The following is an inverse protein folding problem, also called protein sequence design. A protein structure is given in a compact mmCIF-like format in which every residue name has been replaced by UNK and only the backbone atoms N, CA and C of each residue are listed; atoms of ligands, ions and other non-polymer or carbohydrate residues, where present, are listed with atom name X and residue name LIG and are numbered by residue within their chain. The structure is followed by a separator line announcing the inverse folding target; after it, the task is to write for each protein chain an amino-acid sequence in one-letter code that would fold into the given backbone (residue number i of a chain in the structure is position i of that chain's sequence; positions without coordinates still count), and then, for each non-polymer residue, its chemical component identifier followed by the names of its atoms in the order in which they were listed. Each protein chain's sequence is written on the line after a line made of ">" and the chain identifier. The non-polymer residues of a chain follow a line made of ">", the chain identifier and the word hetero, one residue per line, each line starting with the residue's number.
data_IF_716206783248
#
_entry.id   IF_716206783248
#
_cell.length_a   1.000
_cell.length_b   1.000
_cell.length_c   1.000
_cell.angle_alpha   90.00
_cell.angle_beta   90.00
_cell.angle_gamma   90.00
#
_symmetry.space_group_name_H-M   'P 1'
#
loop_
_entity.id
_entity.type
_entity.pdbx_description
1 polymer ?
#
# COMPACT_ATOMS: atom_id res chain seq x y z
N UNK A 1 -17.77 10.78 15.97
CA UNK A 1 -17.50 9.59 14.96
C UNK A 1 -16.78 8.55 15.23
N UNK A 2 -15.81 8.26 16.18
CA UNK A 2 -15.09 7.20 16.19
C UNK A 2 -15.25 6.31 16.55
N UNK A 3 -17.01 6.11 16.99
CA UNK A 3 -17.50 4.62 17.31
C UNK A 3 -17.77 4.07 15.39
N UNK A 4 -17.57 4.44 14.39
CA UNK A 4 -18.25 4.29 13.50
C UNK A 4 -16.95 3.57 12.75
N UNK A 5 -15.67 3.83 12.43
CA UNK A 5 -14.55 3.32 12.28
C UNK A 5 -14.53 1.80 12.80
N UNK A 6 -14.73 1.91 14.13
CA UNK A 6 -14.21 0.91 15.24
C UNK A 6 -15.38 0.18 14.87
N UNK A 7 -16.69 0.41 14.73
CA UNK A 7 -17.63 -0.60 14.58
C UNK A 7 -17.45 -1.17 12.82
N UNK A 8 -17.07 -0.03 12.05
CA UNK A 8 -16.86 -0.69 10.53
C UNK A 8 -16.01 -1.68 10.56
N UNK A 9 -14.97 -1.87 11.06
CA UNK A 9 -13.63 -2.54 11.14
C UNK A 9 -14.60 -3.66 11.96
N UNK A 10 -15.31 -4.02 13.26
CA UNK A 10 -15.82 -4.87 13.67
C UNK A 10 -16.56 -5.80 12.90
N UNK A 11 -17.66 -5.12 12.22
CA UNK A 11 -18.44 -5.56 11.19
C UNK A 11 -17.61 -6.26 9.85
N UNK A 12 -16.72 -5.50 9.18
CA UNK A 12 -16.08 -6.13 8.38
C UNK A 12 -15.31 -6.98 8.46
N UNK A 13 -14.95 -7.21 9.76
CA UNK A 13 -14.27 -8.10 10.37
C UNK A 13 -14.69 -9.17 10.79
N UNK A 14 -16.18 -9.45 10.87
CA UNK A 14 -17.41 -10.15 11.21
C UNK A 14 -17.60 -11.01 9.70
N UNK A 15 -17.66 -9.97 9.05
CA UNK A 15 -18.50 -10.49 7.57
C UNK A 15 -17.19 -11.00 6.75
N UNK A 16 -15.74 -11.12 7.24
CA UNK A 16 -14.52 -11.78 6.18
C UNK A 16 -14.15 -13.01 7.16
N UNK A 17 -14.72 -13.19 8.25
CA UNK A 17 -14.88 -14.76 8.94
C UNK A 17 -16.30 -15.56 8.69
N UNK A 18 -16.73 -14.82 8.28
CA UNK A 18 -18.13 -14.97 7.73
C UNK A 18 -17.85 -15.74 6.39
N UNK A 19 -17.25 -15.13 5.78
CA UNK A 19 -17.54 -15.55 4.07
C UNK A 19 -16.43 -16.65 4.17
N UNK A 20 -15.25 -16.55 5.17
CA UNK A 20 -14.08 -17.54 5.26
C UNK A 20 -14.51 -19.10 5.85
N UNK A 21 -15.61 -19.04 6.68
CA UNK A 21 -16.14 -20.65 6.98
C UNK A 21 -16.90 -21.24 5.89
N UNK A 22 -17.62 -20.22 5.43
CA UNK A 22 -18.50 -20.48 4.38
C UNK A 22 -17.82 -20.85 3.05
N UNK A 23 -16.72 -20.28 2.83
CA UNK A 23 -15.21 -21.36 1.81
C UNK A 23 -14.72 -22.13 2.42
N UNK A 24 -14.66 -22.05 3.58
CA UNK A 24 -14.09 -23.27 3.78
C UNK A 24 -14.65 -24.65 4.39
N UNK A 25 -15.80 -24.45 4.78
CA UNK A 25 -17.17 -25.76 5.12
C UNK A 25 -17.77 -26.47 4.22
N UNK A 26 -17.94 -25.02 2.97
CA UNK A 26 -19.16 -25.27 2.19
C UNK A 26 -18.58 -25.11 0.98
N UNK A 27 -17.32 -25.09 0.13
CA UNK A 27 -16.62 -24.81 -1.04
C UNK A 27 -17.44 -25.22 -2.15
N UNK A 28 -17.80 -26.22 -2.58
CA UNK A 28 -18.53 -26.68 -3.70
C UNK A 28 -19.97 -26.12 -4.31
N UNK A 29 -20.35 -25.29 -3.12
CA UNK A 29 -21.61 -24.39 -3.23
C UNK A 29 -21.11 -23.03 -3.36
N UNK A 30 -19.85 -22.16 -3.29
CA UNK A 30 -19.13 -21.12 -3.16
C UNK A 30 -19.38 -20.91 -4.92
N UNK A 31 -19.09 -21.16 -5.93
CA UNK A 31 -18.89 -20.86 -7.06
C UNK A 31 -20.72 -20.44 -7.51
N UNK A 32 -21.53 -21.97 -7.17
CA UNK A 32 -22.74 -21.48 -7.68
C UNK A 32 -23.35 -20.51 -6.91
N UNK A 33 -23.25 -20.39 -5.42
CA UNK A 33 -23.73 -18.70 -4.75
C UNK A 33 -23.40 -17.21 -5.53
N UNK A 34 -21.94 -17.67 -5.84
CA UNK A 34 -21.44 -16.30 -6.35
C UNK A 34 -22.40 -16.05 -7.58
N UNK A 35 -22.88 -17.08 -8.65
CA UNK A 35 -23.03 -16.93 -9.82
C UNK A 35 -24.72 -16.55 -10.24
N UNK A 36 -25.07 -17.19 -9.22
CA UNK A 36 -26.50 -16.77 -8.20
C UNK A 36 -26.80 -15.53 -8.36
N UNK A 37 -25.81 -15.38 -6.96
CA UNK A 37 -25.83 -13.79 -6.98
C UNK A 37 -25.67 -13.03 -7.59
N UNK A 38 -24.75 -13.21 -8.81
CA UNK A 38 -24.83 -12.44 -9.64
C UNK A 38 -25.82 -12.20 -10.76
N UNK A 39 -26.63 -13.35 -11.31
CA UNK A 39 -27.46 -13.50 -11.88
C UNK A 39 -28.78 -12.46 -11.07
N UNK A 40 -28.77 -12.59 -10.03
CA UNK A 40 -30.36 -11.80 -9.27
C UNK A 40 -29.79 -10.70 -9.09
N UNK A 41 -28.65 -9.99 -8.90
CA UNK A 41 -28.28 -8.99 -9.16
C UNK A 41 -28.12 -7.68 -10.82
N UNK A 42 -28.24 -9.02 -11.84
CA UNK A 42 -28.34 -8.63 -13.12
C UNK A 42 -29.80 -8.45 -13.44
N UNK A 43 -30.70 -9.19 -12.73
CA UNK A 43 -32.54 -9.27 -12.94
C UNK A 43 -32.58 -7.63 -12.24
N UNK A 44 -32.14 -7.72 -11.24
CA UNK A 44 -32.71 -6.68 -10.32
C UNK A 44 -32.24 -4.68 -11.49
N UNK A 45 -30.99 -5.50 -11.81
CA UNK A 45 -30.29 -4.21 -12.67
C UNK A 45 -31.35 -3.85 -14.19
N UNK A 46 -31.60 -5.35 -14.54
CA UNK A 46 -32.33 -5.26 -15.10
C UNK A 46 -34.19 -4.44 -15.29
N UNK A 47 -34.27 -4.76 -14.02
CA UNK A 47 -35.87 -4.14 -13.55
C UNK A 47 -35.51 -2.77 -13.22
N UNK A 48 -33.92 -2.31 -12.51
CA UNK A 48 -34.08 -1.08 -12.60
C UNK A 48 -34.32 -0.32 -13.78
N UNK A 49 -33.45 -0.35 -14.87
CA UNK A 49 -33.07 0.11 -16.16
C UNK A 49 -34.46 0.11 -17.05
N UNK A 50 -35.55 -0.91 -16.75
CA UNK A 50 -36.69 -0.88 -17.65
C UNK A 50 -37.39 0.48 -16.60
N UNK A 51 -37.59 0.52 -15.10
CA UNK A 51 -38.23 1.60 -14.68
C UNK A 51 -37.54 2.96 -15.18
N UNK A 52 -36.40 3.10 -15.26
CA UNK A 52 -35.72 4.34 -15.92
C UNK A 52 -35.84 4.61 -17.21
N UNK A 53 -36.07 3.51 -18.27
CA UNK A 53 -36.06 3.87 -19.83
C UNK A 53 -37.77 3.89 -19.53
N UNK A 54 -38.66 3.43 -18.99
CA UNK A 54 -40.67 4.30 -18.62
C UNK A 54 -40.22 5.31 -18.69
N UNK A 55 -39.85 5.97 -17.98
CA UNK A 55 -39.71 7.49 -17.07
C UNK A 55 -39.37 8.51 -17.74
N UNK A 56 -37.83 8.19 -18.41
CA UNK A 56 -37.26 9.15 -19.43
C UNK A 56 -36.83 8.58 -21.09
N UNK A 57 -37.34 7.30 -21.51
CA UNK A 57 -37.53 7.05 -22.57
C UNK A 57 -36.31 6.92 -23.43
N UNK A 58 -35.14 6.61 -22.28
CA UNK A 58 -33.10 7.13 -23.33
C UNK A 58 -33.39 5.46 -23.67
N UNK A 59 -33.00 5.46 -25.03
CA UNK A 59 -32.50 4.42 -25.44
C UNK A 59 -31.44 3.83 -25.43
N UNK A 60 -30.20 4.22 -24.59
CA UNK A 60 -29.08 3.86 -23.90
C UNK A 60 -29.59 2.62 -22.72
N UNK A 61 -30.92 3.16 -22.22
CA UNK A 61 -30.97 2.34 -20.82
C UNK A 61 -31.97 1.18 -21.37
N UNK A 62 -32.31 0.93 -22.17
CA UNK A 62 -33.30 0.19 -23.01
C UNK A 62 -32.27 -0.68 -23.72
N UNK A 63 -30.95 -0.33 -23.91
CA UNK A 63 -29.45 -1.66 -24.67
C UNK A 63 -29.04 -2.34 -23.42
N UNK A 64 -28.51 -1.11 -22.46
CA UNK A 64 -28.13 -1.90 -21.46
C UNK A 64 -28.90 -2.59 -20.93
N UNK A 65 -30.15 -2.55 -20.92
CA UNK A 65 -31.21 -3.97 -20.06
C UNK A 65 -31.20 -4.91 -21.02
N UNK A 66 -31.05 -4.67 -22.19
CA UNK A 66 -31.41 -5.71 -22.98
C UNK A 66 -29.92 -6.61 -23.11
N UNK A 67 -28.54 -5.71 -23.06
CA UNK A 67 -27.80 -6.30 -22.58
C UNK A 67 -27.26 -7.33 -21.25
N UNK A 68 -27.84 -6.55 -20.22
CA UNK A 68 -28.00 -7.17 -18.68
C UNK A 68 -28.71 -8.60 -18.88
N UNK A 69 -29.59 -8.92 -19.86
CA UNK A 69 -30.33 -9.94 -19.46
C UNK A 69 -30.00 -11.36 -20.57
N UNK A 70 -29.36 -10.31 -21.51
CA UNK A 70 -28.24 -11.49 -22.51
C UNK A 70 -27.16 -12.16 -21.74
N UNK A 71 -26.46 -10.89 -21.01
CA UNK A 71 -25.28 -11.65 -19.99
C UNK A 71 -25.82 -12.23 -18.57
N UNK A 72 -27.29 -12.16 -18.21
CA UNK A 72 -27.80 -12.98 -17.07
C UNK A 72 -28.12 -14.84 -18.12
N UNK A 73 -28.29 -14.65 -18.80
CA UNK A 73 -28.55 -15.83 -19.91
C UNK A 73 -27.27 -16.37 -19.99
N UNK A 74 -26.50 -15.89 -20.95
CA UNK A 74 -25.14 -16.72 -21.10
C UNK A 74 -24.61 -16.92 -19.56
N UNK A 75 -24.63 -16.17 -18.57
CA UNK A 75 -23.92 -17.03 -16.88
C UNK A 75 -24.89 -17.98 -16.92
N UNK A 76 -26.33 -18.29 -16.88
CA UNK A 76 -26.79 -18.95 -16.49
C UNK A 76 -26.30 -20.70 -17.51
N UNK A 77 -26.21 -20.73 -18.89
CA UNK A 77 -25.55 -21.24 -19.35
C UNK A 77 -24.00 -21.79 -19.22
N UNK A 78 -23.30 -20.96 -18.36
CA UNK A 78 -22.02 -21.18 -18.58
C UNK A 78 -21.68 -20.99 -16.97
N UNK A 79 -22.24 -22.62 -16.42
CA UNK A 79 -22.01 -22.57 -14.48
C UNK A 79 -20.43 -22.74 -13.80
N UNK A 80 -19.74 -22.96 -14.82
CA UNK A 80 -18.11 -22.78 -14.19
C UNK A 80 -17.15 -21.48 -14.15
N UNK A 81 -17.93 -20.56 -15.04
CA UNK A 81 -17.54 -18.94 -15.69
C UNK A 81 -17.03 -18.90 -14.50
N UNK A 82 -17.46 -18.23 -12.94
CA UNK A 82 -16.72 -17.95 -11.71
C UNK A 82 -15.54 -18.36 -11.05
N UNK A 83 -15.95 -19.85 -11.17
CA UNK A 83 -14.95 -21.10 -11.04
C UNK A 83 -13.36 -20.58 -11.81
N UNK A 84 -13.51 -20.67 -13.39
CA UNK A 84 -12.40 -19.83 -14.67
C UNK A 84 -11.83 -19.07 -13.82
N UNK A 85 -13.02 -18.09 -14.05
CA UNK A 85 -12.27 -16.59 -13.48
C UNK A 85 -10.98 -16.41 -11.96
N UNK A 86 -11.70 -17.40 -11.56
CA UNK A 86 -11.43 -17.10 -10.28
C UNK A 86 -9.70 -17.45 -9.89
N UNK A 87 -9.44 -18.81 -10.60
CA UNK A 87 -8.89 -19.70 -10.89
C UNK A 87 -7.67 -19.02 -11.82
N UNK A 88 -8.25 -18.30 -12.75
CA UNK A 88 -7.41 -17.85 -14.14
C UNK A 88 -6.53 -16.99 -13.33
N UNK A 89 -7.04 -15.92 -12.80
CA UNK A 89 -6.82 -14.46 -11.85
C UNK A 89 -6.13 -14.97 -10.69
N UNK A 90 -6.37 -15.61 -10.36
CA UNK A 90 -5.15 -16.05 -8.69
C UNK A 90 -4.14 -17.16 -9.52
N UNK A 91 -4.04 -17.81 -10.68
CA UNK A 91 -3.09 -18.73 -11.10
C UNK A 91 -1.86 -17.41 -11.88
N UNK A 92 -3.04 -16.54 -12.16
CA UNK A 92 -1.77 -15.56 -12.95
C UNK A 92 -1.01 -14.62 -11.69
N UNK A 93 -1.90 -14.36 -10.67
CA UNK A 93 -1.42 -13.61 -9.85
C UNK A 93 0.28 -14.48 -8.95
N UNK A 94 -0.26 -15.44 -9.17
CA UNK A 94 0.83 -16.47 -8.33
C UNK A 94 2.51 -16.76 -9.51
N UNK A 95 1.82 -16.53 -10.93
CA UNK A 95 3.24 -15.93 -11.96
C UNK A 95 3.77 -14.93 -11.61
N UNK A 96 2.97 -13.57 -11.02
CA UNK A 96 3.89 -12.41 -10.96
C UNK A 96 4.43 -12.70 -9.96
N UNK A 97 3.68 -13.44 -8.75
CA UNK A 97 4.22 -13.26 -7.41
C UNK A 97 6.05 -14.12 -8.03
N UNK A 98 5.99 -15.29 -8.59
CA UNK A 98 6.74 -16.14 -9.11
C UNK A 98 8.03 -14.81 -9.46
N UNK A 99 7.82 -14.19 -10.96
CA UNK A 99 8.89 -13.52 -11.50
C UNK A 99 9.12 -12.29 -10.43
N UNK A 100 8.06 -11.66 -9.12
CA UNK A 100 8.52 -10.87 -8.10
C UNK A 100 9.99 -11.49 -7.46
N UNK A 101 9.70 -12.52 -6.85
CA UNK A 101 10.65 -13.62 -6.32
C UNK A 101 11.51 -13.82 -7.18
N UNK A 102 11.66 -13.72 -8.25
CA UNK A 102 13.06 -14.63 -9.35
C UNK A 102 13.56 -13.48 -9.26
N UNK A 103 13.30 -12.36 -9.56
CA UNK A 103 13.92 -10.91 -9.34
C UNK A 103 14.64 -10.30 -8.35
N UNK A 104 13.86 -10.75 -7.16
CA UNK A 104 14.49 -10.42 -6.00
C UNK A 104 15.62 -11.43 -5.32
N UNK A 105 15.33 -12.75 -5.83
CA UNK A 105 16.55 -13.96 -5.74
C UNK A 105 17.49 -13.66 -6.39
N UNK A 106 17.65 -12.93 -7.76
CA UNK A 106 19.07 -12.35 -8.70
C UNK A 106 19.73 -11.19 -8.16
N UNK A 107 18.84 -10.27 -7.02
CA UNK A 107 18.83 -9.03 -6.79
C UNK A 107 20.00 -9.43 -5.08
N UNK A 108 19.54 -10.52 -4.50
CA UNK A 108 20.03 -11.27 -3.19
C UNK A 108 21.32 -11.99 -3.57
N UNK A 109 21.55 -12.04 -5.51
CA UNK A 109 22.98 -12.80 -5.36
C UNK A 109 23.59 -11.77 -5.60
N UNK A 110 23.15 -11.01 -6.48
CA UNK A 110 24.15 -9.60 -6.74
C UNK A 110 24.89 -8.72 -5.30
N UNK A 111 23.85 -8.52 -4.62
CA UNK A 111 24.17 -7.83 -3.49
C UNK A 111 24.91 -8.66 -2.04
N UNK A 112 24.72 -10.01 -2.12
CA UNK A 112 25.38 -11.26 -0.98
C UNK A 112 24.13 -10.75 -0.04
N UNK A 113 22.64 -11.01 -0.06
CA UNK A 113 22.07 -11.02 0.97
C UNK A 113 21.53 -12.46 1.38
N UNK A 114 21.61 -12.61 2.49
CA UNK A 114 21.80 -13.92 2.63
C UNK A 114 20.01 -14.72 2.50
N UNK A 115 18.96 -13.82 2.34
CA UNK A 115 17.85 -14.24 2.49
C UNK A 115 17.06 -14.55 1.04
N UNK A 116 18.49 -15.50 0.22
CA UNK A 116 18.30 -16.22 -0.94
C UNK A 116 17.32 -17.30 -0.89
N UNK A 117 17.15 -18.24 0.12
CA UNK A 117 16.53 -19.25 0.03
C UNK A 117 15.32 -18.98 0.66
N UNK A 118 14.76 -18.41 1.22
CA UNK A 118 13.12 -17.65 1.15
C UNK A 118 12.40 -17.60 -0.25
N UNK A 119 13.36 -16.71 -0.74
CA UNK A 119 12.86 -16.49 -2.18
C UNK A 119 12.80 -17.68 -2.92
N UNK A 120 13.82 -18.05 -3.09
CA UNK A 120 13.52 -19.70 -3.88
C UNK A 120 12.09 -20.50 -3.59
N UNK A 121 12.08 -20.75 -2.45
CA UNK A 121 11.12 -21.06 -1.46
C UNK A 121 9.49 -20.82 -2.47
N UNK A 122 9.69 -19.35 -2.41
CA UNK A 122 8.59 -19.02 -2.83
C UNK A 122 8.28 -18.81 -4.13
N UNK A 123 9.70 -18.87 -5.22
CA UNK A 123 9.35 -19.06 -6.50
C UNK A 123 8.90 -20.69 -6.39
N UNK A 124 9.53 -21.61 -6.08
CA UNK A 124 8.84 -23.08 -5.80
C UNK A 124 7.25 -22.94 -5.68
N UNK A 125 6.87 -22.87 -4.53
CA UNK A 125 5.48 -22.48 -3.81
C UNK A 125 4.30 -22.34 -4.96
N UNK A 126 4.41 -20.52 -5.26
CA UNK A 126 4.12 -19.81 -6.40
C UNK A 126 3.96 -20.35 -7.77
N UNK A 127 5.23 -21.04 -8.20
CA UNK A 127 5.43 -21.62 -9.53
C UNK A 127 4.09 -22.63 -9.85
N UNK A 128 4.62 -23.43 -8.82
CA UNK A 128 3.98 -25.16 -8.77
C UNK A 128 2.69 -24.64 -8.61
N UNK A 129 1.87 -23.70 -7.88
CA UNK A 129 0.55 -23.28 -7.63
C UNK A 129 -0.03 -22.79 -8.52
N UNK A 130 1.15 -22.04 -9.44
CA UNK A 130 0.22 -21.09 -10.24
C UNK A 130 0.36 -22.45 -11.74
N UNK A 131 1.27 -22.95 -11.88
CA UNK A 131 1.15 -24.30 -12.93
C UNK A 131 0.01 -25.02 -12.57
N UNK A 132 -0.25 -25.45 -11.94
CA UNK A 132 -1.57 -25.91 -11.46
C UNK A 132 -2.55 -25.60 -12.00
N UNK A 133 -2.93 -24.03 -11.32
CA UNK A 133 -3.71 -23.32 -11.58
C UNK A 133 -4.36 -22.89 -12.94
N UNK A 134 -3.30 -22.80 -14.17
CA UNK A 134 -3.91 -22.33 -15.19
C UNK A 134 -3.87 -23.65 -16.09
N UNK A 135 -3.02 -24.99 -16.12
CA UNK A 135 -2.90 -26.05 -16.64
C UNK A 135 -3.17 -27.16 -17.10
N UNK A 136 -3.78 -27.15 -15.23
CA UNK A 136 -4.36 -28.82 -14.94
C UNK A 136 -5.67 -28.39 -14.70
N UNK A 137 -6.40 -28.72 -15.87
CA UNK A 137 -8.06 -29.01 -16.38
C UNK A 137 -8.71 -29.34 -15.02
N UNK A 138 -8.20 -30.58 -14.47
CA UNK A 138 -8.92 -31.33 -13.31
C UNK A 138 -8.57 -30.46 -12.05
N UNK A 139 -7.90 -29.14 -11.55
CA UNK A 139 -7.12 -28.66 -10.55
C UNK A 139 -8.80 -28.65 -9.61
N UNK A 140 -8.37 -29.00 -8.41
CA UNK A 140 -9.18 -29.12 -7.26
C UNK A 140 -9.60 -27.91 -6.80
N UNK A 141 -10.56 -27.46 -6.98
CA UNK A 141 -10.95 -25.62 -6.42
C UNK A 141 -11.42 -25.80 -5.46
N UNK A 142 -11.80 -26.66 -4.57
CA UNK A 142 -12.27 -26.94 -3.49
C UNK A 142 -11.21 -26.49 -2.57
N UNK A 143 -9.57 -26.90 -2.34
CA UNK A 143 -8.93 -27.00 -1.89
C UNK A 143 -8.58 -25.41 -1.91
N UNK A 144 -8.15 -24.74 -3.06
CA UNK A 144 -8.41 -23.34 -3.12
C UNK A 144 -9.64 -23.00 -2.34
N UNK A 145 -10.54 -22.80 -2.34
CA UNK A 145 -11.79 -22.41 -1.46
C UNK A 145 -11.27 -22.14 -0.16
N UNK A 146 -10.68 -23.51 0.26
CA UNK A 146 -10.27 -23.51 2.14
C UNK A 146 -9.39 -22.57 1.63
N UNK A 147 -8.40 -22.53 1.20
CA UNK A 147 -7.30 -21.76 1.09
C UNK A 147 -7.35 -20.40 1.57
N UNK A 148 -8.47 -19.88 0.44
CA UNK A 148 -9.33 -18.05 0.56
C UNK A 148 -9.90 -18.23 1.91
N UNK A 149 -10.66 -19.43 1.96
CA UNK A 149 -11.25 -19.52 3.56
C UNK A 149 -10.35 -19.36 4.71
N UNK A 150 -9.39 -20.01 4.97
CA UNK A 150 -8.45 -19.65 5.97
C UNK A 150 -7.97 -18.50 6.20
N UNK A 151 -7.31 -17.69 4.66
CA UNK A 151 -6.87 -16.43 4.63
C UNK A 151 -8.15 -15.30 4.99
N UNK A 152 -9.09 -15.53 4.70
CA UNK A 152 -10.06 -14.60 5.07
C UNK A 152 -10.24 -14.78 6.68
N UNK A 153 -10.60 -15.88 7.65
CA UNK A 153 -10.81 -16.19 8.61
C UNK A 153 -9.88 -15.33 9.09
N UNK A 154 -8.45 -15.28 9.10
CA UNK A 154 -7.28 -14.96 9.40
C UNK A 154 -6.78 -13.01 9.00
N UNK A 155 -7.57 -12.89 7.96
CA UNK A 155 -7.67 -10.95 7.66
C UNK A 155 -9.06 -11.36 8.70
N UNK A 156 -9.83 -11.75 8.86
CA UNK A 156 -11.18 -11.04 9.75
C UNK A 156 -11.03 -11.12 11.21
N UNK A 157 -10.31 -12.05 11.66
CA UNK A 157 -9.55 -12.31 13.42
C UNK A 157 -8.84 -11.04 13.31
N UNK A 158 -7.74 -10.84 12.14
CA UNK A 158 -6.96 -9.59 12.37
C UNK A 158 -7.68 -8.10 12.76
N UNK A 159 -9.07 -7.64 12.15
CA UNK A 159 -9.84 -6.91 11.65
C UNK A 159 -10.50 -6.57 13.28
N UNK A 160 -10.71 -7.73 13.73
CA UNK A 160 -12.03 -8.10 14.94
C UNK A 160 -10.86 -7.82 16.31
N UNK A 161 -9.52 -7.81 16.14
CA UNK A 161 -8.27 -7.91 17.19
C UNK A 161 -8.16 -6.84 17.35
N UNK A 162 -7.87 -5.81 15.61
CA UNK A 162 -7.73 -4.40 15.97
C UNK A 162 -8.61 -3.37 16.76
N UNK A 163 -9.93 -4.14 16.41
CA UNK A 163 -10.93 -3.17 16.80
C UNK A 163 -11.37 -3.38 18.53
N UNK A 164 -11.01 -4.56 19.13
CA UNK A 164 -10.73 -4.91 20.45
C UNK A 164 -9.78 -4.18 20.90
N UNK A 165 -8.64 -4.22 20.27
CA UNK A 165 -7.48 -3.10 21.23
C UNK A 165 -7.79 -2.04 21.29
N UNK A 166 -8.66 -1.06 20.36
CA UNK A 166 -8.96 0.33 19.99
C UNK A 166 -9.81 0.88 20.99
N UNK A 167 -10.95 -0.49 21.35
CA UNK A 167 -11.80 -0.24 22.47
C UNK A 167 -11.31 -0.34 23.58
N UNK A 168 -10.59 -0.42 24.19
CA UNK A 168 -10.22 -1.37 25.36
C UNK A 168 -8.93 -0.27 26.30
N UNK A 169 -9.75 0.54 27.21
CA UNK A 169 -8.62 1.29 27.93
C UNK A 169 -7.49 0.82 28.52
N UNK A 170 -7.60 -0.14 29.29
CA UNK A 170 -7.52 -0.96 30.53
C UNK A 170 -6.09 -2.61 30.12
N UNK A 171 -6.02 -2.02 28.42
CA UNK A 171 -5.06 -2.74 28.14
C UNK A 171 -4.07 -2.15 27.61
N UNK A 172 -2.72 -2.42 28.17
CA UNK A 172 -1.50 -1.87 28.27
C UNK A 172 -0.84 -1.87 26.47
N UNK A 173 -1.11 -0.84 25.47
CA UNK A 173 -1.09 -0.92 24.52
C UNK A 173 0.75 -0.78 24.41
N UNK A 174 1.23 -1.75 23.60
CA UNK A 174 3.10 -0.86 23.07
C UNK A 174 2.96 -2.05 21.85
N UNK A 175 3.57 -1.38 21.12
CA UNK A 175 4.48 -1.88 19.91
C UNK A 175 5.09 -3.17 20.15
N UNK A 176 4.88 -4.02 19.18
CA UNK A 176 5.29 -5.60 19.28
C UNK A 176 5.13 -5.57 17.58
N UNK A 177 6.38 -6.34 16.98
CA UNK A 177 6.43 -7.05 15.63
C UNK A 177 5.46 -8.12 15.33
N UNK A 178 4.48 -7.44 14.66
CA UNK A 178 3.61 -8.20 13.70
C UNK A 178 2.96 -8.64 12.32
N UNK A 179 3.23 -10.07 12.14
CA UNK A 179 2.69 -10.50 11.28
C UNK A 179 1.21 -9.97 10.92
N UNK A 180 1.54 -9.14 9.13
CA UNK A 180 0.18 -8.38 9.35
C UNK A 180 -0.69 -8.77 7.79
N UNK A 181 -1.81 -9.52 8.49
CA UNK A 181 -2.83 -9.88 6.97
C UNK A 181 -3.04 -8.78 6.36
N UNK A 182 -3.00 -8.63 5.10
CA UNK A 182 -3.42 -7.97 4.52
C UNK A 182 -4.06 -7.82 3.26
N UNK A 183 -5.17 -7.23 2.39
CA UNK A 183 -5.58 -7.34 1.34
C UNK A 183 -4.77 -7.64 0.20
N UNK A 184 -5.23 -8.17 -0.89
CA UNK A 184 -3.82 -8.72 -2.16
C UNK A 184 -4.50 -7.27 -2.25
N UNK A 185 -3.09 -7.38 -2.94
CA UNK A 185 -2.60 -5.42 -3.56
C UNK A 185 -3.54 -5.77 -4.79
N UNK A 186 -3.93 -6.74 -5.87
CA UNK A 186 -4.50 -6.95 -6.48
C UNK A 186 -6.07 -6.52 -6.46
N UNK A 187 -6.39 -6.89 -5.09
CA UNK A 187 -8.10 -6.46 -5.30
C UNK A 187 -7.99 -5.07 -4.28
N UNK A 188 -6.76 -4.02 -3.81
CA UNK A 188 -7.06 -2.75 -3.81
C UNK A 188 -6.91 -2.19 -5.01
N UNK A 189 -6.33 -2.49 -5.72
CA UNK A 189 -6.73 -1.76 -7.15
C UNK A 189 -8.08 -1.77 -7.75
N UNK A 190 -9.03 -2.67 -7.17
CA UNK A 190 -10.29 -3.17 -7.96
C UNK A 190 -11.09 -2.11 -6.60
N UNK A 191 -10.67 -1.49 -5.62
CA UNK A 191 -11.41 -0.17 -4.95
C UNK A 191 -12.01 0.87 -5.60
N UNK A 192 -13.27 0.57 -5.47
CA UNK A 192 -13.74 1.62 -6.39
C UNK A 192 -13.66 3.42 -6.04
N UNK A 193 -13.68 3.83 -6.97
CA UNK A 193 -13.36 5.64 -6.84
C UNK A 193 -14.03 6.22 -5.79
N UNK A 194 -15.68 5.82 -6.02
CA UNK A 194 -16.51 6.60 -5.36
C UNK A 194 -16.27 6.37 -3.29
N UNK A 195 -15.97 5.47 -3.01
CA UNK A 195 -15.16 5.06 -1.73
C UNK A 195 -13.56 5.77 -1.68
N UNK A 196 -12.94 6.21 -2.54
CA UNK A 196 -12.06 6.96 -2.58
C UNK A 196 -12.31 8.83 -2.57
N UNK A 197 -13.44 8.55 -3.67
CA UNK A 197 -14.05 10.51 -3.59
C UNK A 197 -14.47 10.54 -2.41
N UNK A 198 -14.90 9.18 -1.47
CA UNK A 198 -15.43 10.00 -0.30
C UNK A 198 -14.28 10.07 0.63
N UNK A 199 -12.91 9.14 0.64
CA UNK A 199 -11.78 9.96 1.75
C UNK A 199 -11.69 11.48 1.18
N UNK A 200 -11.02 11.37 -0.35
CA UNK A 200 -10.55 12.40 -0.77
C UNK A 200 -11.65 13.79 -0.64
N UNK A 201 -12.80 14.08 -0.55
CA UNK A 201 -13.76 14.85 -0.50
C UNK A 201 -13.63 15.15 1.23
N UNK A 202 -13.19 14.00 1.79
CA UNK A 202 -13.17 14.57 3.32
C UNK A 202 -11.48 14.93 3.68
N UNK A 203 -10.62 14.54 2.54
CA UNK A 203 -9.20 14.83 3.42
C UNK A 203 -9.75 16.89 2.41
N UNK A 204 -10.26 16.69 1.79
CA UNK A 204 -10.68 18.42 0.76
C UNK A 204 -11.12 19.26 1.74
N UNK A 205 -12.52 18.99 2.22
CA UNK A 205 -13.07 19.49 3.88
C UNK A 205 -12.55 19.93 4.46
N UNK A 206 -11.27 20.18 4.52
CA UNK A 206 -9.91 20.80 5.52
C UNK A 206 -10.54 21.25 6.98
N UNK A 207 -11.33 20.04 6.75
CA UNK A 207 -11.94 20.32 8.73
C UNK A 207 -10.30 19.18 9.09
N UNK A 208 -9.59 20.07 10.03
CA UNK A 208 -8.53 19.98 10.92
C UNK A 208 -9.10 18.79 11.96
N UNK A 209 -8.65 17.48 11.50
CA UNK A 209 -7.95 16.51 12.77
C UNK A 209 -7.89 17.30 13.79
N UNK A 210 -8.71 17.92 14.41
CA UNK A 210 -8.24 18.43 15.84
C UNK A 210 -7.81 17.03 16.84
N UNK A 211 -6.85 16.60 16.97
CA UNK A 211 -6.38 15.80 18.13
C UNK A 211 -5.66 16.88 18.84
N UNK A 212 -6.05 16.48 20.24
CA UNK A 212 -4.92 16.85 21.02
C UNK A 212 -3.39 17.00 20.95
N UNK A 213 -3.37 18.44 20.81
CA UNK A 213 -2.22 18.83 21.20
C UNK A 213 -1.65 18.18 22.89
N UNK A 214 -1.13 16.98 22.59
CA UNK A 214 -0.07 16.86 24.00
C UNK A 214 1.35 17.30 24.04
N UNK A 215 1.36 17.96 24.78
CA UNK A 215 2.25 19.06 24.78
C UNK A 215 3.99 17.89 24.74
N UNK A 216 4.10 17.79 23.26
CA UNK A 216 5.55 16.50 23.33
C UNK A 216 6.61 17.88 22.79
N UNK A 217 8.07 17.90 23.04
CA UNK A 217 9.04 18.60 22.40
C UNK A 217 8.78 18.03 21.26
N UNK A 218 9.58 18.73 20.03
CA UNK A 218 9.47 18.24 18.94
C UNK A 218 10.42 17.35 18.28
N UNK A 219 11.56 17.42 19.09
CA UNK A 219 13.12 16.36 19.37
C UNK A 219 12.06 14.87 19.49
N UNK A 220 11.34 14.81 20.20
CA UNK A 220 10.83 13.59 21.20
C UNK A 220 9.63 12.66 19.95
N UNK A 221 9.62 13.59 18.63
CA UNK A 221 8.57 13.14 17.40
C UNK A 221 9.58 12.56 16.48
N UNK A 222 8.99 11.47 16.23
CA UNK A 222 9.50 10.95 14.65
C UNK A 222 8.15 11.05 13.76
N UNK A 223 8.42 11.84 12.85
CA UNK A 223 7.12 11.86 11.37
C UNK A 223 7.38 11.08 10.60
N UNK A 224 6.14 10.11 10.13
CA UNK A 224 6.29 8.88 8.96
C UNK A 224 5.16 9.54 7.65
N UNK A 225 5.85 10.16 6.97
CA UNK A 225 5.37 10.94 5.43
C UNK A 225 4.70 9.91 4.76
N UNK A 226 3.32 9.65 4.12
CA UNK A 226 2.90 8.72 3.28
C UNK A 226 2.08 9.45 2.38
N UNK A 227 2.86 9.76 1.17
CA UNK A 227 2.47 10.11 -0.19
C UNK A 227 1.66 9.68 -1.12
N UNK A 228 0.58 10.08 -1.47
CA UNK A 228 -0.42 10.01 -2.18
C UNK A 228 -0.64 10.87 -3.31
N UNK A 229 -0.62 10.10 -4.76
CA UNK A 229 -0.75 10.93 -5.42
C UNK A 229 -1.99 11.72 -6.30
N UNK A 230 -1.84 12.37 -6.98
CA UNK A 230 -3.28 13.70 -7.52
C UNK A 230 -4.25 12.55 -7.81
N UNK A 231 -4.29 11.08 -7.89
CA UNK A 231 -5.81 10.35 -8.22
C UNK A 231 -5.92 9.64 -6.98
N UNK A 232 -5.74 10.06 -5.87
CA UNK A 232 -6.16 9.86 -4.44
C UNK A 232 -5.07 8.39 -3.96
N UNK A 233 -5.85 7.63 -2.97
CA UNK A 233 -5.44 6.58 -2.25
C UNK A 233 -5.37 5.44 -3.50
N UNK A 234 -5.52 5.04 -4.49
CA UNK A 234 -5.36 4.43 -5.53
C UNK A 234 -3.55 4.34 -6.01
N UNK A 235 -2.98 5.74 -5.33
CA UNK A 235 -1.68 6.04 -5.74
C UNK A 235 -0.65 6.41 -4.47
N UNK A 236 -0.95 5.61 -3.47
CA UNK A 236 -0.09 5.38 -2.82
C UNK A 236 1.27 5.08 -3.24
N UNK A 237 1.85 5.86 -3.39
CA UNK A 237 3.25 5.83 -4.53
C UNK A 237 4.37 6.09 -3.68
N UNK A 238 4.57 6.33 -2.26
CA UNK A 238 5.41 6.82 -1.89
C UNK A 238 5.85 6.70 0.29
N UNK A 239 6.97 6.79 0.80
CA UNK A 239 6.95 6.89 1.53
C UNK A 239 8.24 7.06 2.74
N UNK A 240 8.26 8.17 3.42
CA UNK A 240 9.42 8.91 4.16
C UNK A 240 9.30 8.95 5.55
N UNK A 241 10.35 9.46 6.32
CA UNK A 241 10.39 9.89 7.43
C UNK A 241 11.25 11.19 7.70
N UNK A 242 10.62 11.46 8.95
CA UNK A 242 12.05 12.57 9.08
C UNK A 242 11.89 12.78 10.54
N UNK A 243 12.91 12.52 11.01
CA UNK A 243 14.06 12.90 12.23
C UNK A 243 15.05 13.84 12.27
N UNK A 244 14.62 14.58 14.27
CA UNK A 244 15.32 15.82 14.41
C UNK A 244 15.10 16.82 12.69
N UNK A 245 13.95 17.23 12.22
CA UNK A 245 14.51 18.17 10.93
C UNK A 245 14.65 17.75 10.02
N UNK A 246 15.67 15.98 9.74
CA UNK A 246 15.71 15.94 8.41
C UNK A 246 14.86 14.76 8.25
N UNK A 247 14.49 14.73 6.83
CA UNK A 247 13.47 14.03 5.97
C UNK A 247 14.47 13.45 4.95
N UNK A 248 14.30 11.73 5.43
CA UNK A 248 14.92 11.38 4.85
C UNK A 248 14.31 10.38 3.53
N UNK A 249 14.69 10.02 2.47
CA UNK A 249 13.66 9.38 1.24
C UNK A 249 14.47 7.83 0.61
N UNK A 250 14.04 7.07 0.32
CA UNK A 250 14.83 6.39 -0.22
C UNK A 250 13.89 5.56 -1.78
N UNK A 251 14.58 5.41 -2.85
CA UNK A 251 13.95 5.83 -4.53
C UNK A 251 15.06 5.04 -5.20
N UNK A 252 14.00 5.16 -6.11
CA UNK A 252 15.30 5.12 -7.91
C UNK A 252 15.17 6.20 -7.77
N UNK A 253 15.97 7.14 -7.34
CA UNK A 253 16.22 8.35 -8.07
C UNK A 253 17.19 8.72 -9.24
N UNK A 254 18.33 7.20 -9.48
CA UNK A 254 19.17 7.89 -10.64
C UNK A 254 18.83 7.13 -11.73
N UNK A 255 18.48 8.13 -12.70
CA UNK A 255 17.73 7.59 -14.14
C UNK A 255 18.61 6.69 -14.81
N UNK A 256 19.96 6.75 -15.02
CA UNK A 256 21.13 6.20 -15.71
C UNK A 256 20.82 4.96 -15.00
N UNK A 257 20.68 4.42 -14.55
CA UNK A 257 20.92 3.11 -13.32
C UNK A 257 19.37 2.40 -13.69
N UNK A 258 18.13 3.36 -14.18
CA UNK A 258 17.00 2.48 -14.77
C UNK A 258 16.95 1.50 -15.88
N UNK A 259 16.37 0.29 -14.90
CA UNK A 259 15.83 -1.04 -15.35
C UNK A 259 14.49 -1.49 -15.21
N UNK A 260 14.37 -2.06 -16.24
CA UNK A 260 12.52 -2.81 -16.24
C UNK A 260 11.63 -1.50 -15.93
N UNK A 261 11.87 -0.55 -16.90
CA UNK A 261 9.97 -0.14 -17.00
C UNK A 261 10.60 1.02 -15.62
N UNK A 262 11.87 1.42 -15.16
CA UNK A 262 12.43 2.10 -13.74
C UNK A 262 11.90 1.63 -12.75
N UNK A 263 11.42 0.40 -12.55
CA UNK A 263 10.87 -0.49 -11.73
C UNK A 263 12.29 -0.59 -10.36
N UNK A 264 13.61 -0.81 -11.46
CA UNK A 264 14.81 -1.39 -10.79
C UNK A 264 15.84 -0.49 -10.88
N UNK A 265 16.96 -0.33 -10.00
CA UNK A 265 17.69 0.81 -10.60
C UNK A 265 18.89 0.66 -8.88
N UNK A 266 19.78 1.40 -9.09
CA UNK A 266 20.27 2.16 -7.84
C UNK A 266 19.38 2.65 -6.53
N UNK A 267 19.73 2.17 -5.84
CA UNK A 267 19.20 2.68 -4.49
C UNK A 267 20.01 3.82 -4.26
N UNK A 268 18.95 4.96 -3.73
CA UNK A 268 19.73 6.04 -3.69
C UNK A 268 19.23 6.81 -2.35
N UNK A 269 19.33 7.42 -1.68
CA UNK A 269 18.06 7.88 -0.51
C UNK A 269 18.86 9.15 -0.31
N UNK A 270 17.92 10.69 0.07
CA UNK A 270 18.51 11.45 0.30
C UNK A 270 17.65 12.47 1.69
N UNK A 271 18.38 13.39 2.00
CA UNK A 271 18.28 14.06 3.37
C UNK A 271 17.90 15.61 2.40
N UNK A 272 17.04 16.27 3.30
CA UNK A 272 15.81 17.59 3.23
C UNK A 272 15.84 17.51 4.35
N UNK A 273 15.59 19.41 4.72
CA UNK A 273 15.74 20.09 5.80
C UNK A 273 14.09 19.87 6.14
N UNK A 274 12.80 19.25 6.63
CA UNK A 274 11.60 19.29 6.74
C UNK A 274 10.96 20.50 6.49
N UNK A 275 11.43 21.63 6.95
CA UNK A 275 11.35 22.59 6.45
C UNK A 275 10.51 22.94 4.87
N UNK A 276 11.59 22.77 4.28
CA UNK A 276 11.80 23.14 2.55
C UNK A 276 11.27 21.85 2.12
N UNK A 277 10.77 20.36 2.28
CA UNK A 277 10.22 19.06 1.90
C UNK A 277 9.04 19.11 1.40
N UNK A 278 7.72 19.45 2.58
CA UNK A 278 6.62 19.36 2.73
C UNK A 278 6.30 20.50 1.62
N UNK A 279 6.55 21.98 1.60
CA UNK A 279 6.43 23.06 0.64
C UNK A 279 6.42 22.28 -0.67
N UNK A 280 7.85 22.00 -1.36
CA UNK A 280 8.46 21.24 -2.11
C UNK A 280 7.54 20.31 -2.78
N UNK A 281 7.23 19.05 -1.81
CA UNK A 281 6.59 18.28 -2.80
C UNK A 281 4.62 18.79 -2.88
N UNK A 282 3.93 19.64 -2.00
CA UNK A 282 2.70 20.21 -1.97
C UNK A 282 2.89 20.92 -4.18
N UNK A 283 3.75 22.06 -3.81
CA UNK A 283 3.95 22.96 -4.92
C UNK A 283 4.67 22.17 -6.50
N UNK A 284 5.83 21.61 -6.26
CA UNK A 284 6.32 20.80 -7.48
C UNK A 284 5.81 19.39 -7.75
N UNK A 285 5.53 18.45 -6.74
CA UNK A 285 5.23 17.35 -7.03
C UNK A 285 3.93 16.86 -7.46
N UNK A 286 3.18 17.75 -6.31
CA UNK A 286 1.48 17.91 -6.36
C UNK A 286 1.07 16.48 -5.93
N UNK A 287 1.22 16.30 -4.90
CA UNK A 287 1.39 14.93 -3.84
C UNK A 287 0.67 15.95 -2.64
N UNK A 288 -0.77 14.68 -1.95
CA UNK A 288 -0.96 14.97 -0.96
C UNK A 288 -0.08 14.02 -0.19
N UNK A 289 -0.27 14.41 1.75
CA UNK A 289 0.67 13.78 2.20
C UNK A 289 -0.27 13.72 3.68
N UNK A 290 0.04 12.59 4.25
CA UNK A 290 -0.03 12.03 5.85
C UNK A 290 1.25 12.26 6.33
N UNK A 291 1.05 12.99 7.33
CA UNK A 291 2.42 12.83 8.08
C UNK A 291 1.94 12.72 9.40
N UNK A 292 2.34 11.13 9.92
CA UNK A 292 2.08 10.64 11.53
C UNK A 292 3.33 11.03 12.23
N UNK A 293 2.58 12.24 13.27
CA UNK A 293 3.67 12.06 14.72
C UNK A 293 3.53 10.81 15.23
N UNK A 294 5.28 10.41 15.37
CA UNK A 294 5.36 9.20 16.12
C UNK A 294 5.81 9.78 17.28
N UNK A 295 5.31 9.56 18.98
CA UNK A 295 5.96 9.69 19.89
C UNK A 295 7.44 8.63 20.51
N UNK A 296 8.26 8.89 20.39
CA UNK A 296 10.16 8.07 20.41
C UNK A 296 10.17 8.20 21.84
N UNK A 297 11.00 7.12 22.65
CA UNK A 297 11.35 6.85 23.84
C UNK A 297 13.14 7.27 23.87
N UNK A 298 13.61 7.58 25.21
CA UNK A 298 15.12 7.73 24.96
C UNK A 298 15.59 6.71 23.97
N UNK A 299 15.29 5.44 24.51
CA UNK A 299 15.97 4.32 24.01
C UNK A 299 15.74 3.70 22.82
N UNK A 300 14.83 4.45 22.19
CA UNK A 300 14.45 4.15 20.68
C UNK A 300 15.04 5.10 19.84
N UNK A 301 15.41 6.86 20.67
CA UNK A 301 16.28 7.44 20.40
C UNK A 301 17.52 6.99 19.66
N UNK A 302 18.50 6.35 20.31
CA UNK A 302 19.68 5.43 20.45
C UNK A 302 19.54 4.55 18.91
N UNK A 303 18.78 3.76 19.21
CA UNK A 303 18.56 2.84 18.17
C UNK A 303 18.16 3.39 16.52
N UNK A 304 17.78 4.51 16.42
CA UNK A 304 17.43 4.84 15.09
C UNK A 304 18.84 5.72 15.10
N UNK A 305 19.29 6.38 15.54
CA UNK A 305 20.58 6.98 15.53
C UNK A 305 21.97 6.36 15.13
N UNK A 306 21.79 5.13 16.11
CA UNK A 306 22.60 3.59 15.24
C UNK A 306 22.78 3.64 13.69
N UNK A 307 21.47 2.89 13.45
CA UNK A 307 20.70 2.31 12.27
C UNK A 307 20.93 3.94 10.78
N UNK A 308 21.16 4.91 11.62
CA UNK A 308 21.03 6.05 10.85
C UNK A 308 22.74 6.47 10.15
N UNK A 309 23.43 6.54 11.26
CA UNK A 309 24.63 6.36 11.00
C UNK A 309 25.30 4.85 10.68
N UNK A 310 24.29 4.05 10.74
CA UNK A 310 24.85 2.54 9.69
C UNK A 310 24.42 2.87 8.11
N UNK A 311 23.77 3.34 8.20
CA UNK A 311 22.97 4.14 6.63
C UNK A 311 24.63 4.65 6.11
N UNK A 312 24.57 5.94 6.93
CA UNK A 312 25.58 7.04 6.51
C UNK A 312 26.97 6.43 5.99
N UNK A 313 27.03 5.84 7.14
CA UNK A 313 28.72 4.84 6.86
C UNK A 313 28.93 3.86 5.84
N UNK A 314 27.49 3.09 5.36
CA UNK A 314 27.57 2.49 4.05
C UNK A 314 26.77 3.13 3.24
N UNK A 315 26.86 4.35 2.93
CA UNK A 315 27.24 5.03 1.53
C UNK A 315 27.75 6.34 1.42
N UNK A 316 27.80 6.74 0.36
CA UNK A 316 28.51 7.42 -0.76
C UNK A 316 27.75 8.65 -1.00
N UNK A 317 28.57 10.16 -1.28
CA UNK A 317 27.77 11.43 -1.94
C UNK A 317 27.55 10.71 -2.95
N UNK A 318 26.44 11.03 -3.81
CA UNK A 318 25.49 10.58 -5.43
C UNK A 318 25.55 12.43 -5.84
N UNK A 319 26.43 12.84 -7.05
CA UNK A 319 26.00 14.02 -6.97
C UNK A 319 24.83 13.65 -8.51
N UNK A 320 23.86 14.65 -8.31
CA UNK A 320 22.78 14.63 -8.98
C UNK A 320 23.01 14.97 -10.53
N UNK A 321 22.44 15.39 -11.52
CA UNK A 321 22.99 15.90 -12.97
C UNK A 321 23.67 17.03 -12.72
N UNK A 322 22.28 17.90 -12.07
CA UNK A 322 22.31 19.34 -11.77
C UNK A 322 24.29 19.78 -11.57
N UNK A 323 24.31 19.04 -10.54
CA UNK A 323 25.62 19.01 -9.15
C UNK A 323 27.10 18.45 -10.43
N UNK A 324 26.89 17.62 -10.97
CA UNK A 324 27.68 17.08 -12.36
C UNK A 324 28.39 18.22 -13.30
N UNK A 325 26.95 18.50 -13.49
CA UNK A 325 27.54 19.62 -14.88
C UNK A 325 27.43 20.83 -14.55
N UNK A 326 27.54 21.46 -13.39
CA UNK A 326 27.39 22.91 -12.92
C UNK A 326 26.34 23.64 -13.62
N UNK A 327 25.31 22.69 -13.45
CA UNK A 327 24.01 23.52 -14.22
C UNK A 327 23.12 24.67 -13.64
N UNK A 328 23.43 24.93 -12.72
CA UNK A 328 22.39 25.76 -11.85
C UNK A 328 22.27 27.49 -12.76
N UNK A 329 23.42 27.59 -13.22
CA UNK A 329 22.69 29.11 -14.35
C UNK A 329 21.62 28.56 -15.77
N UNK A 330 21.48 27.20 -15.87
CA UNK A 330 20.65 26.32 -17.10
C UNK A 330 19.77 25.78 -16.06
N UNK A 331 18.75 25.91 -15.21
CA UNK A 331 17.93 25.16 -14.19
C UNK A 331 16.73 24.33 -15.27
N UNK A 332 16.83 25.30 -16.69
CA UNK A 332 15.28 24.59 -17.15
C UNK A 332 15.45 23.39 -18.17
N UNK A 333 17.38 23.32 -18.14
CA UNK A 333 17.68 21.96 -18.78
C UNK A 333 17.70 20.55 -17.82
N UNK A 334 17.26 20.87 -16.50
CA UNK A 334 17.17 19.69 -15.59
C UNK A 334 15.86 19.54 -14.80
N UNK A 335 15.06 20.79 -15.07
CA UNK A 335 13.23 20.90 -14.55
C UNK A 335 12.72 19.39 -14.65
N UNK A 336 13.16 18.64 -15.30
CA UNK A 336 12.73 17.24 -15.53
C UNK A 336 13.38 16.15 -14.71
N UNK A 337 14.33 16.19 -14.49
CA UNK A 337 14.97 15.44 -13.62
C UNK A 337 14.78 15.51 -12.08
N UNK A 338 14.08 15.11 -11.33
CA UNK A 338 13.51 14.71 -9.97
C UNK A 338 14.71 14.96 -9.05
N UNK A 339 16.13 15.01 -9.30
CA UNK A 339 16.94 14.97 -8.33
C UNK A 339 17.46 16.16 -8.13
N UNK A 340 17.82 16.87 -9.95
CA UNK A 340 18.16 17.91 -10.12
C UNK A 340 16.96 19.14 -9.47
N UNK A 341 15.85 18.60 -9.25
CA UNK A 341 14.34 19.71 -9.49
C UNK A 341 14.55 19.97 -8.00
N UNK A 342 14.43 18.58 -7.40
CA UNK A 342 15.01 18.74 -5.66
C UNK A 342 15.96 19.54 -4.78
N UNK A 343 17.20 18.80 -5.50
CA UNK A 343 18.40 19.73 -5.07
C UNK A 343 18.71 21.60 -5.03
N UNK A 344 17.98 21.46 -6.10
CA UNK A 344 18.02 23.47 -6.64
C UNK A 344 17.10 23.77 -5.79
N UNK A 345 16.17 23.54 -5.31
CA UNK A 345 14.88 23.73 -4.81
C UNK A 345 15.38 23.97 -3.13
N UNK A 346 15.75 22.82 -2.83
CA UNK A 346 15.93 22.45 -1.23
C UNK A 346 17.49 22.40 -0.79
N UNK A 347 18.07 22.14 -1.79
CA UNK A 347 19.31 22.04 -1.43
C UNK A 347 19.72 19.93 -0.87
N UNK A 348 18.62 19.40 -0.82
CA UNK A 348 18.68 17.93 -1.15
C UNK A 348 20.19 17.41 -1.05
N UNK A 349 20.69 16.70 -0.22
CA UNK A 349 21.61 15.62 -0.91
C UNK A 349 21.20 14.42 -0.90
N UNK A 350 22.07 13.49 -1.77
CA UNK A 350 21.73 12.37 -2.06
C UNK A 350 22.78 11.41 -2.11
N UNK A 351 22.73 9.91 -1.69
CA UNK A 351 23.71 9.11 -1.21
C UNK A 351 22.86 7.62 -2.02
N UNK A 352 24.25 7.00 -2.06
CA UNK A 352 24.08 5.56 -2.65
C UNK A 352 24.86 4.62 -1.70
N UNK A 353 24.26 3.43 -1.57
CA UNK A 353 24.84 2.45 -0.47
C UNK A 353 26.09 1.83 -1.55
N UNK A 354 27.13 1.57 -0.74
CA UNK A 354 28.30 0.81 -0.91
C UNK A 354 27.78 -0.74 -1.49
N UNK A 355 27.01 -0.97 -0.33
CA UNK A 355 26.44 -3.38 -0.18
C UNK A 355 25.57 -2.78 0.82
N UNK A 356 24.88 -4.03 0.75
CA UNK A 356 23.80 -4.60 1.04
C UNK A 356 22.36 -4.44 0.26
N UNK A 357 21.71 -4.79 0.87
CA UNK A 357 20.07 -4.52 0.71
C UNK A 357 19.68 -3.03 0.08
N UNK A 358 19.95 -2.26 0.28
CA UNK A 358 19.52 -1.28 -0.40
C UNK A 358 20.68 -0.61 -1.22
N UNK A 359 21.48 -1.54 -1.69
CA UNK A 359 22.10 -1.12 -3.06
C UNK A 359 21.36 -1.11 -4.26
N UNK A 360 20.68 -2.03 -4.40
CA UNK A 360 19.48 -2.16 -5.55
C UNK A 360 17.81 -1.54 -5.36
N UNK A 361 17.35 -0.62 -5.87
CA UNK A 361 15.90 -0.57 -5.76
C UNK A 361 15.20 -1.43 -6.32
N UNK A 362 14.07 -2.40 -5.79
CA UNK A 362 13.23 -2.82 -6.35
C UNK A 362 11.59 -2.10 -5.85
N UNK A 363 10.66 -2.12 -6.58
CA UNK A 363 9.59 -1.58 -6.34
C UNK A 363 9.02 -2.27 -5.70
N UNK A 364 8.36 -3.42 -6.25
CA UNK A 364 7.90 -4.85 -5.48
C UNK A 364 9.24 -5.86 -4.24
N UNK A 365 10.11 -4.93 -3.65
CA UNK A 365 10.96 -5.84 -2.81
C UNK A 365 11.86 -4.53 -2.09
N UNK A 366 13.05 -4.60 -2.72
CA UNK A 366 13.69 -3.24 -1.79
C UNK A 366 13.40 -2.30 -2.19
N UNK A 367 12.25 -1.77 -1.08
CA UNK A 367 11.88 -0.54 -2.12
C UNK A 367 11.64 0.85 -0.71
N UNK A 368 10.70 1.78 -1.06
CA UNK A 368 11.15 2.90 0.11
C UNK A 368 10.38 2.98 1.83
N UNK A 369 9.03 1.42 1.31
CA UNK A 369 8.56 1.48 2.51
C UNK A 369 9.77 0.20 3.66
N UNK A 370 10.11 -0.84 3.03
CA UNK A 370 11.13 -1.77 3.52
C UNK A 370 12.28 -0.59 4.20
N UNK A 371 12.89 0.40 3.85
CA UNK A 371 13.98 1.49 4.29
C UNK A 371 13.07 2.13 5.36
N UNK A 372 11.77 2.37 4.94
CA UNK A 372 11.04 3.54 5.89
C UNK A 372 10.96 2.52 7.12
N UNK A 373 10.37 1.13 7.24
CA UNK A 373 10.55 -0.35 7.99
C UNK A 373 11.69 -0.43 8.86
N UNK A 374 12.83 -0.47 8.28
CA UNK A 374 14.39 -0.63 8.95
C UNK A 374 13.99 0.34 10.24
N UNK A 375 13.76 1.98 10.03
CA UNK A 375 13.69 2.76 11.17
C UNK A 375 12.65 2.32 11.97
N UNK A 376 11.56 2.45 11.49
CA UNK A 376 10.22 1.71 12.26
C UNK A 376 10.36 0.62 13.36
N UNK A 377 10.89 -0.40 12.91
CA UNK A 377 11.39 -2.03 13.12
C UNK A 377 12.49 -1.70 15.19
N UNK A 378 12.70 -0.05 15.07
CA UNK A 378 13.45 0.02 16.08
C UNK A 378 12.75 0.63 17.38
N UNK A 379 11.65 0.96 16.66
CA UNK A 379 10.50 0.92 17.66
C UNK A 379 9.53 0.10 18.07
N UNK A 380 9.59 -1.48 17.86
CA UNK A 380 9.43 -2.28 17.54
C UNK A 380 7.79 -2.52 16.69
N UNK A 381 7.72 -1.56 15.35
CA UNK A 381 6.76 -1.13 14.92
C UNK A 381 6.93 -1.57 13.03
N UNK A 382 7.86 -2.43 13.32
CA UNK A 382 7.90 -3.20 11.88
C UNK A 382 6.91 -4.23 11.62
N UNK A 383 6.21 -4.07 10.45
CA UNK A 383 5.49 -4.26 9.65
C UNK A 383 6.46 -5.77 8.94
N UNK A 384 5.32 -7.18 9.71
CA UNK A 384 5.96 -8.41 8.67
C UNK A 384 5.05 -8.67 7.96
N UNK A 385 5.12 -8.31 6.66
CA UNK A 385 4.21 -8.77 5.34
C UNK A 385 4.33 -10.40 5.25
N UNK A 386 2.98 -11.06 5.08
CA UNK A 386 3.39 -12.59 4.73
C UNK A 386 3.35 -12.79 3.88
N UNK A 387 3.92 -11.96 2.42
CA UNK A 387 3.95 -11.91 1.25
C UNK A 387 5.57 -11.10 1.11
N UNK A 388 6.03 -11.51 1.98
CA UNK A 388 7.62 -10.35 1.87
C UNK A 388 7.58 -9.00 0.82
N UNK A 389 6.61 -8.59 0.66
CA UNK A 389 6.58 -7.27 -0.34
C UNK A 389 5.52 -6.61 0.88
N UNK A 390 6.17 -5.29 1.44
CA UNK A 390 5.90 -4.23 1.97
C UNK A 390 5.57 -2.70 1.05
N UNK A 391 4.00 -2.46 1.26
CA UNK A 391 4.24 -1.41 0.07
C UNK A 391 3.59 -0.19 1.29
N UNK A 392 4.17 1.46 0.90
CA UNK A 392 3.76 2.26 1.89
C UNK A 392 2.15 2.00 1.82
N UNK A 393 1.23 1.81 1.21
CA UNK A 393 -0.11 1.82 1.04
C UNK A 393 -0.56 0.76 2.65
N UNK A 394 0.45 -0.59 3.04
CA UNK A 394 0.31 -1.07 4.05
C UNK A 394 0.08 0.03 5.23
N UNK A 395 1.54 0.49 5.46
CA UNK A 395 1.51 1.23 6.55
C UNK A 395 0.66 2.80 6.38
N UNK A 396 0.05 3.25 5.49
CA UNK A 396 -0.88 4.22 5.33
C UNK A 396 -1.98 3.32 6.45
N UNK A 397 -2.55 2.18 6.09
CA UNK A 397 -3.90 1.60 6.71
C UNK A 397 -3.07 1.05 8.77
N UNK A 398 -1.94 0.86 8.56
CA UNK A 398 -1.32 0.88 9.96
C UNK A 398 -1.23 2.40 11.00
N UNK A 399 -0.84 3.21 10.09
CA UNK A 399 -0.39 4.52 10.93
C UNK A 399 -2.03 4.89 11.25
N UNK A 400 -3.14 4.63 10.35
CA UNK A 400 -3.91 5.04 10.71
C UNK A 400 -4.82 4.25 11.67
N UNK A 401 -4.63 3.02 11.34
CA UNK A 401 -5.26 2.42 12.49
C UNK A 401 -4.40 2.44 14.01
N UNK A 402 -3.36 2.76 14.16
CA UNK A 402 -2.49 3.51 15.34
C UNK A 402 -3.17 4.40 15.94
N UNK A 403 -2.99 5.07 14.81
CA UNK A 403 -3.74 7.03 15.56
C UNK A 403 -4.86 6.89 16.26
N UNK A 404 -5.62 6.14 15.44
CA UNK A 404 -7.25 5.70 16.51
C UNK A 404 -7.50 5.06 17.68
N UNK A 405 -5.91 4.20 17.99
CA UNK A 405 -6.07 4.28 19.62
C UNK A 405 -5.65 4.76 20.41
N UNK A 406 -6.23 5.14 21.76
CA UNK A 406 -5.97 5.83 23.08
C UNK A 406 -4.97 5.60 23.49
N UNK A 407 -3.69 4.16 22.70
CA UNK A 407 -2.87 4.54 24.26
C UNK A 407 -1.50 4.13 22.95
N UNK A 408 -1.55 4.86 21.87
CA UNK A 408 -0.57 4.25 20.81
C UNK A 408 0.77 5.18 20.97
N UNK A 409 1.89 5.01 20.47
CA UNK A 409 2.82 5.90 20.27
C UNK A 409 2.31 6.93 19.16
N UNK A 410 1.35 6.75 17.93
CA UNK A 410 0.82 7.52 17.25
C UNK A 410 0.10 9.01 17.68
N UNK A 411 0.54 9.82 18.09
CA UNK A 411 -0.07 10.95 18.63
C UNK A 411 -0.49 11.66 18.14
N UNK A 412 -0.32 12.04 16.32
CA UNK A 412 -0.81 13.44 15.91
C UNK A 412 -1.10 12.76 13.82
N UNK A 413 -1.70 13.44 13.50
CA UNK A 413 -1.90 13.14 11.90
C UNK A 413 -1.97 14.40 11.57
N UNK A 414 -1.24 15.08 10.17
CA UNK A 414 -1.23 15.76 9.81
C UNK A 414 -1.70 16.26 8.53
N UNK A 415 -2.01 16.51 7.82
CA UNK A 415 -2.77 16.11 6.25
C UNK A 415 -2.34 17.68 5.47
N UNK A 416 -1.42 16.86 4.61
CA UNK A 416 -1.23 18.40 3.23
C UNK A 416 -1.64 18.11 1.98
N UNK A 417 -2.96 18.59 1.97
CA UNK A 417 -3.30 18.70 0.57
C UNK A 417 -3.18 19.74 -0.51
N UNK A 418 -3.29 19.51 -1.87
CA UNK A 418 -3.41 20.49 -3.05
C UNK A 418 -4.52 21.65 -3.14
N UNK A 419 -5.77 21.66 -2.26
CA UNK A 419 -6.85 22.41 -2.80
C UNK A 419 -6.83 23.59 -1.87
N UNK A 420 -5.58 24.08 -1.58
CA UNK A 420 -5.74 25.87 -1.42
C UNK A 420 -5.63 25.99 -2.23
N UNK A 421 -5.47 26.00 -3.88
CA UNK A 421 -5.05 26.61 -4.84
C UNK A 421 -6.07 26.87 -5.81
N UNK A 422 -7.97 26.82 -5.62
CA UNK A 422 -8.78 26.60 -6.43
C UNK A 422 -9.34 28.04 -5.52
N UNK A 423 -9.68 28.37 -5.28
CA UNK A 423 -10.70 29.89 -4.64
C UNK A 423 -9.65 30.95 -4.79
N UNK A 424 -9.71 31.43 -6.01
CA UNK A 424 -9.52 32.32 -7.03
C UNK A 424 -10.41 32.72 -8.25
#
# INVERSE_FOLDING_TARGET
>A
MFNKDVASNFILGLCFIAAGLVMFFIPNRVFSLILNTSIILLLINGVYLLIRFLKHKKKSDLLFLILSILFALFLVDHETIPQWIIRVAFGLYCYISTLASLIQLVINYINDIPDKFYHFLMIVAYGILGFNLLFVDEFETDLLLRLFGIYFILLGSRYFNDANVGVNPLLKYEWKRKIRITLPTIVCAFIPDWTLTSINRYLSSGKPFALEKKDYGDDQILKVMVHVGPNGIQKVGHITFSYKGIVYSYGNYDEESFRLNQTIGDGVFFTVPFEYYIPNMMSAENNSIFEYGIQIKKEQEALIEQELEAFKNNSYRWYCKIEREYGYDRFNEYKENYPSRLHYKTGAKFYKFKSGRFKTYWALGDNCALFTDRILGKLGCDVLSMRGIISPGTYLEYLQGEYIKKNSPVVSLKIHSIEAKSIH
#
